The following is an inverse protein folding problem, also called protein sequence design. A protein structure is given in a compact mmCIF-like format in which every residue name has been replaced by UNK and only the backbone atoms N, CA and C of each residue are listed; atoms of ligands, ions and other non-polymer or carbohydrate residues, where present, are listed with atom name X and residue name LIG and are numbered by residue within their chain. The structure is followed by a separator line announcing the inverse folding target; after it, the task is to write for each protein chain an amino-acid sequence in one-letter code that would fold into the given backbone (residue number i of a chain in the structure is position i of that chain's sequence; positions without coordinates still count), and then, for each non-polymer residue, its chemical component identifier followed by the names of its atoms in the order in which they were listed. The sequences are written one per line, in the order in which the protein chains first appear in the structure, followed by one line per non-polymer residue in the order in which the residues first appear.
data_IF_100156013132
#
_entry.id   IF_100156013132
#
_cell.length_a   1.000
_cell.length_b   1.000
_cell.length_c   1.000
_cell.angle_alpha   90.00
_cell.angle_beta   90.00
_cell.angle_gamma   90.00
#
_symmetry.space_group_name_H-M   'P 1'
#
loop_
_entity.id
_entity.type
_entity.pdbx_description
1 polymer ?
#
# COMPACT_ATOMS: atom_id res chain seq x y z
N UNK A 1 11.00 -10.47 -19.44
CA UNK A 1 10.28 -10.92 -18.21
C UNK A 1 10.47 -12.69 -18.65
N UNK A 2 11.28 -12.86 -17.86
CA UNK A 2 11.77 -14.59 -18.21
C UNK A 2 10.74 -15.63 -17.09
N UNK A 3 10.75 -16.67 -17.70
CA UNK A 3 10.29 -17.82 -16.28
C UNK A 3 10.28 -17.65 -14.84
N UNK A 4 11.29 -17.28 -14.40
CA UNK A 4 11.75 -17.02 -13.20
C UNK A 4 11.43 -16.06 -12.68
N UNK A 5 10.91 -14.78 -13.46
CA UNK A 5 10.19 -13.75 -12.97
C UNK A 5 8.86 -14.06 -12.91
N UNK A 6 8.22 -14.82 -13.33
CA UNK A 6 7.12 -15.50 -13.21
C UNK A 6 6.90 -16.34 -11.98
N UNK A 7 7.90 -16.71 -11.89
CA UNK A 7 7.95 -17.89 -10.64
C UNK A 7 8.23 -17.04 -9.36
N UNK A 8 9.09 -15.82 -9.42
CA UNK A 8 9.08 -15.25 -8.02
C UNK A 8 7.99 -14.14 -8.19
N UNK A 9 7.54 -13.80 -9.16
CA UNK A 9 6.43 -12.62 -9.22
C UNK A 9 5.27 -13.51 -8.59
N UNK A 10 4.98 -15.06 -8.59
CA UNK A 10 3.98 -15.23 -8.08
C UNK A 10 3.51 -15.15 -6.70
N UNK A 11 4.62 -14.94 -5.72
CA UNK A 11 5.25 -15.22 -4.22
C UNK A 11 4.47 -13.69 -3.41
N UNK A 12 4.91 -12.45 -4.97
CA UNK A 12 4.34 -11.17 -4.32
C UNK A 12 3.47 -10.51 -4.90
N UNK A 13 2.61 -10.90 -5.50
CA UNK A 13 1.74 -10.84 -6.16
C UNK A 13 1.91 -9.94 -7.53
N UNK A 14 1.66 -8.77 -8.29
CA UNK A 14 1.43 -8.22 -9.21
C UNK A 14 3.01 -7.98 -9.20
N UNK A 15 3.48 -7.43 -10.23
CA UNK A 15 4.87 -6.98 -10.73
C UNK A 15 5.18 -5.90 -11.01
N UNK A 16 6.59 -4.81 -10.74
CA UNK A 16 7.26 -4.11 -11.51
C UNK A 16 6.86 -4.02 -13.28
N UNK A 17 6.22 -3.12 -13.79
CA UNK A 17 5.74 -3.03 -15.20
C UNK A 17 4.30 -3.47 -15.42
N UNK A 18 3.60 -4.34 -14.23
CA UNK A 18 2.19 -4.21 -14.34
C UNK A 18 1.04 -2.72 -14.41
N UNK A 19 0.30 -3.06 -14.87
CA UNK A 19 -0.70 -1.69 -14.65
C UNK A 19 -1.17 -2.19 -13.41
N UNK A 20 -1.48 -1.32 -12.26
CA UNK A 20 -2.12 -1.02 -11.29
C UNK A 20 -3.84 -1.07 -11.26
N UNK A 21 -3.94 -2.40 -10.89
CA UNK A 21 -5.33 -2.42 -11.19
C UNK A 21 -5.99 -0.83 -10.80
N UNK A 22 -7.02 -0.73 -11.34
CA UNK A 22 -7.81 0.59 -11.12
C UNK A 22 -9.13 -0.03 -9.59
N UNK A 23 -9.17 1.51 -8.34
CA UNK A 23 -10.09 1.13 -7.38
C UNK A 23 -10.86 2.00 -7.22
N UNK A 24 -11.65 2.11 -6.51
CA UNK A 24 -12.24 3.33 -5.65
C UNK A 24 -12.68 2.77 -4.10
N UNK A 25 -12.18 3.10 -2.89
CA UNK A 25 -12.61 2.84 -1.50
C UNK A 25 -12.94 4.05 -0.78
N UNK A 26 -13.46 3.67 -0.07
CA UNK A 26 -13.85 4.76 1.18
C UNK A 26 -12.44 4.88 2.32
N UNK A 27 -12.34 5.86 2.64
CA UNK A 27 -11.34 6.30 3.54
C UNK A 27 -12.00 6.52 4.77
N UNK A 28 -11.23 6.72 5.90
CA UNK A 28 -11.64 6.55 7.15
C UNK A 28 -12.51 8.31 7.67
N UNK A 29 -12.56 8.67 6.92
CA UNK A 29 -13.64 10.01 6.88
C UNK A 29 -15.35 9.82 6.44
N UNK A 30 -14.98 8.48 5.13
CA UNK A 30 -16.19 7.86 4.40
C UNK A 30 -16.32 8.88 2.97
N UNK A 31 -15.11 9.34 2.79
CA UNK A 31 -14.74 9.90 1.65
C UNK A 31 -14.36 8.75 0.63
N UNK A 32 -14.83 8.68 -0.98
CA UNK A 32 -13.92 8.03 -1.71
C UNK A 32 -12.85 8.89 -2.42
N UNK A 33 -11.86 7.12 -2.40
CA UNK A 33 -10.52 7.50 -2.67
C UNK A 33 -10.36 6.35 -3.88
N UNK A 34 -10.04 7.40 -4.90
CA UNK A 34 -9.50 6.30 -6.57
C UNK A 34 -8.08 6.24 -6.78
N UNK A 35 -8.12 5.45 -7.01
CA UNK A 35 -6.17 5.72 -7.92
C UNK A 35 -6.08 6.64 -9.13
N UNK A 36 -6.95 6.31 -9.38
CA UNK A 36 -7.09 7.68 -11.03
C UNK A 36 -7.17 8.81 -10.20
N UNK A 37 -7.40 9.13 -9.31
CA UNK A 37 -7.25 10.66 -8.44
C UNK A 37 -6.05 11.25 -8.75
N UNK A 38 -5.05 10.21 -8.64
CA UNK A 38 -3.40 10.74 -8.54
C UNK A 38 -2.66 10.71 -9.85
N UNK A 39 -3.40 9.77 -11.14
CA UNK A 39 -2.83 10.03 -12.62
C UNK A 39 -2.53 11.34 -12.94
N UNK A 40 -1.63 11.48 -13.36
CA UNK A 40 -0.69 12.30 -13.92
C UNK A 40 -0.61 13.79 -12.46
N UNK A 41 -0.74 13.32 -11.41
CA UNK A 41 -0.01 14.47 -10.52
C UNK A 41 0.68 13.85 -9.57
N UNK A 42 0.42 12.36 -8.69
CA UNK A 42 1.66 11.69 -7.75
C UNK A 42 1.76 10.57 -8.28
N UNK A 43 2.69 10.32 -7.88
CA UNK A 43 3.23 8.84 -7.93
C UNK A 43 2.53 8.64 -6.57
N UNK A 44 1.84 7.52 -6.18
CA UNK A 44 1.15 6.34 -5.03
C UNK A 44 1.57 5.23 -4.38
N UNK A 45 2.34 5.38 -2.99
CA UNK A 45 2.55 4.39 -2.15
C UNK A 45 1.58 3.72 -1.76
N UNK A 46 0.98 2.26 -2.03
CA UNK A 46 -0.11 1.70 -1.57
C UNK A 46 0.21 0.41 -0.86
N UNK A 47 0.22 0.31 0.92
CA UNK A 47 0.44 -0.82 1.29
C UNK A 47 -0.71 -1.34 1.79
N UNK A 48 -0.71 -2.74 1.41
CA UNK A 48 -1.59 -3.30 1.71
C UNK A 48 -1.12 -4.36 3.45
N UNK A 49 -2.56 -4.18 4.33
CA UNK A 49 -1.54 -4.75 5.97
C UNK A 49 -2.47 -5.91 6.60
N UNK A 50 -2.35 -6.54 7.19
CA UNK A 50 -2.99 -7.60 7.64
C UNK A 50 -4.17 -6.80 8.34
N UNK A 51 -3.87 -5.97 9.43
CA UNK A 51 -5.13 -5.91 10.25
C UNK A 51 -4.87 -4.09 10.94
N UNK A 52 -5.52 -3.33 11.32
CA UNK A 52 -5.78 -2.39 11.92
C UNK A 52 -5.18 -2.38 13.54
N UNK A 53 -4.05 -1.65 14.43
CA UNK A 53 -3.90 -1.59 15.38
C UNK A 53 -3.20 -3.24 15.87
N UNK A 54 -2.70 -3.78 15.27
CA UNK A 54 -1.55 -4.74 15.30
C UNK A 54 -0.69 -4.19 15.60
N UNK A 55 0.56 -5.10 15.97
CA UNK A 55 1.87 -4.64 16.39
C UNK A 55 2.87 -4.57 15.34
N UNK A 56 2.91 -5.27 14.68
CA UNK A 56 3.70 -5.22 12.51
C UNK A 56 3.23 -3.71 12.29
N UNK A 57 1.61 -3.83 11.89
CA UNK A 57 0.74 -3.07 11.07
C UNK A 57 1.11 -1.57 11.56
N UNK A 58 1.07 -1.62 13.25
CA UNK A 58 1.00 -0.09 14.07
C UNK A 58 2.59 0.35 13.74
N UNK A 59 3.51 -0.21 12.88
CA UNK A 59 5.15 0.19 13.75
C UNK A 59 4.85 0.40 11.73
N UNK A 60 4.33 -0.36 10.92
CA UNK A 60 4.85 -0.11 9.71
C UNK A 60 4.02 1.41 9.60
N UNK A 61 2.53 1.59 9.88
CA UNK A 61 1.90 2.69 9.56
C UNK A 61 2.41 4.25 10.14
N UNK A 62 3.10 3.48 11.45
CA UNK A 62 3.81 5.37 12.47
C UNK A 62 4.95 5.21 11.31
N UNK A 63 5.83 4.53 10.81
CA UNK A 63 6.88 4.63 10.27
C UNK A 63 6.72 5.54 9.23
N UNK A 64 5.33 5.15 7.97
CA UNK A 64 4.54 6.03 6.94
C UNK A 64 4.42 7.41 7.39
N UNK A 65 3.67 6.94 8.52
CA UNK A 65 3.66 8.63 9.69
C UNK A 65 4.89 9.70 9.68
N UNK A 66 5.61 9.17 10.40
CA UNK A 66 6.82 9.45 10.62
C UNK A 66 7.86 9.94 9.46
N UNK A 67 7.84 9.28 8.26
CA UNK A 67 8.34 9.90 6.91
C UNK A 67 7.30 10.73 6.17
N UNK A 68 6.03 10.76 6.49
CA UNK A 68 4.86 11.53 5.19
C UNK A 68 5.19 12.63 4.73
N UNK A 69 6.30 13.46 5.23
CA UNK A 69 6.75 14.76 4.67
C UNK A 69 7.77 14.58 3.59
N UNK A 70 8.62 13.35 3.78
CA UNK A 70 9.05 13.21 2.93
C UNK A 70 8.79 12.61 1.54
N UNK A 71 7.66 11.82 1.87
CA UNK A 71 6.81 11.27 0.40
C UNK A 71 6.31 12.63 -0.20
N UNK A 72 5.44 13.51 0.51
CA UNK A 72 4.80 14.32 -0.14
C UNK A 72 6.09 15.73 -0.52
N UNK A 73 7.03 15.36 -0.53
CA UNK A 73 8.25 16.57 -0.51
C UNK A 73 8.45 16.20 -2.11
N UNK A 74 8.49 14.80 -2.21
CA UNK A 74 8.77 14.25 -3.39
C UNK A 74 7.67 13.82 -4.54
N UNK A 75 6.73 14.36 -3.88
CA UNK A 75 5.48 14.20 -4.79
C UNK A 75 4.36 13.34 -4.99
N UNK A 76 4.56 12.89 -3.71
CA UNK A 76 4.16 11.11 -3.36
C UNK A 76 3.09 11.03 -2.44
N UNK A 77 2.01 10.05 -2.55
CA UNK A 77 0.50 10.09 -1.71
C UNK A 77 0.73 8.32 -1.45
N UNK A 78 0.34 8.45 -0.13
CA UNK A 78 0.62 7.36 0.82
C UNK A 78 -0.92 6.62 1.14
N UNK A 79 -1.15 5.43 0.42
CA UNK A 79 -2.89 4.70 0.68
C UNK A 79 -2.31 3.27 1.40
N UNK A 80 -2.82 3.15 2.97
CA UNK A 80 -2.75 1.85 3.49
C UNK A 80 -4.37 1.76 3.00
N UNK A 81 -3.79 0.27 2.77
CA UNK A 81 -5.57 -0.31 2.59
C UNK A 81 -5.60 -1.98 3.37
N UNK A 82 -6.37 -2.05 4.56
CA UNK A 82 -6.67 -3.16 4.95
C UNK A 82 -8.49 -3.96 4.64
N UNK A 83 -8.88 -5.32 5.13
CA UNK A 83 -9.84 -5.39 4.99
C UNK A 83 -10.72 -4.83 6.91
N UNK A 84 -10.50 -3.55 7.31
CA UNK A 84 -10.96 -3.67 8.16
C UNK A 84 -12.29 -1.97 7.80
N UNK A 85 -12.67 -1.54 8.68
CA UNK A 85 -14.19 -0.60 8.89
C UNK A 85 -13.35 0.71 8.06
N UNK A 86 -14.59 1.58 7.64
CA UNK A 86 -14.05 2.47 8.26
C UNK A 86 -13.57 2.95 9.35
N UNK A 87 -14.52 2.36 10.57
CA UNK A 87 -15.01 3.00 11.66
C UNK A 87 -13.51 2.50 12.44
N UNK A 88 -13.01 1.02 12.20
CA UNK A 88 -11.80 0.93 12.39
C UNK A 88 -10.76 1.19 12.23
N UNK A 89 -10.71 2.38 11.23
CA UNK A 89 -9.94 3.27 9.98
C UNK A 89 -9.46 4.35 11.02
N UNK A 90 -10.69 5.06 11.14
CA UNK A 90 -10.83 6.03 12.14
C UNK A 90 -10.15 5.88 13.38
N UNK A 91 -10.50 5.20 14.03
CA UNK A 91 -10.05 4.95 15.38
C UNK A 91 -8.31 4.79 15.62
N UNK A 92 -8.05 3.47 14.28
CA UNK A 92 -6.41 3.63 13.83
C UNK A 92 -5.95 5.08 13.89
N UNK A 93 -6.54 5.77 12.71
CA UNK A 93 -5.73 6.94 12.22
C UNK A 93 -5.92 7.93 13.36
N UNK A 94 -6.70 8.12 14.69
CA UNK A 94 -6.75 9.23 15.49
C UNK A 94 -6.19 8.44 16.43
N UNK A 95 -6.00 7.47 16.52
CA UNK A 95 -4.65 6.72 18.05
C UNK A 95 -3.43 7.36 17.80
N UNK A 96 -3.22 6.77 16.43
CA UNK A 96 -1.38 6.87 16.20
C UNK A 96 -1.29 8.44 15.24
N UNK A 97 -2.08 9.79 14.74
CA UNK A 97 -2.28 10.37 14.63
C UNK A 97 -1.56 10.34 12.86
N UNK A 98 -2.42 9.15 11.94
CA UNK A 98 -1.70 8.75 10.49
C UNK A 98 -2.24 10.55 9.77
N UNK A 99 -1.81 10.69 8.95
CA UNK A 99 -2.35 12.15 8.31
C UNK A 99 -2.60 11.60 6.91
N UNK A 100 -2.54 10.27 6.50
CA UNK A 100 -2.67 9.45 5.10
C UNK A 100 -4.20 9.30 4.77
N UNK A 101 -4.91 8.71 3.82
CA UNK A 101 -5.81 7.88 3.82
C UNK A 101 -5.83 6.53 4.16
N UNK A 102 -6.78 5.57 5.34
CA UNK A 102 -6.78 3.81 5.18
C UNK A 102 -8.08 3.88 4.47
N UNK A 103 -7.68 2.95 3.57
CA UNK A 103 -9.01 2.63 2.85
C UNK A 103 -9.18 1.12 3.25
N UNK A 104 -10.84 1.35 3.26
CA UNK A 104 -11.59 0.26 3.70
C UNK A 104 -12.04 -0.85 2.57
N UNK A 105 -11.19 -2.01 2.54
CA UNK A 105 -11.99 -3.07 1.62
C UNK A 105 -12.07 -3.77 1.70
N UNK A 106 -13.51 -4.18 3.29
CA UNK A 106 -13.81 -4.69 4.06
C UNK A 106 -13.98 -5.92 2.79
N UNK A 107 -14.63 -6.27 1.88
CA UNK A 107 -14.69 -7.29 0.69
C UNK A 107 -13.69 -8.31 -0.15
N UNK A 108 -12.27 -7.38 0.57
CA UNK A 108 -11.32 -8.02 -0.10
C UNK A 108 -10.97 -7.80 -1.60
N UNK A 109 -11.86 -7.44 -2.26
CA UNK A 109 -11.78 -7.17 -3.48
C UNK A 109 -10.87 -6.12 -4.38
N UNK A 110 -10.39 -5.72 -3.78
CA UNK A 110 -8.54 -4.43 -4.00
C UNK A 110 -7.64 -5.30 -3.77
N UNK A 111 -7.21 -5.88 -2.48
CA UNK A 111 -6.38 -6.88 -2.39
C UNK A 111 -6.64 -8.64 -3.64
N UNK A 112 -7.76 -8.52 -3.89
CA UNK A 112 -7.74 -9.57 -4.43
C UNK A 112 -7.05 -9.30 -6.23
N UNK A 113 -7.73 -7.99 -6.96
CA UNK A 113 -7.10 -7.38 -7.64
C UNK A 113 -5.67 -6.99 -8.15
N UNK A 114 -4.98 -7.12 -7.22
CA UNK A 114 -3.66 -6.44 -7.15
C UNK A 114 -2.94 -8.63 -6.52
N UNK A 115 -3.48 -8.93 -6.47
CA UNK A 115 -3.27 -10.27 -6.22
C UNK A 115 -2.00 -10.49 -4.96
N UNK A 116 -2.77 -10.18 -4.06
CA UNK A 116 -1.58 -9.96 -2.64
C UNK A 116 -2.02 -11.19 -2.29
N UNK A 117 -0.61 -12.05 -1.95
CA UNK A 117 -0.57 -13.19 -1.29
C UNK A 117 -0.70 -13.04 0.33
N UNK A 118 -1.89 -14.65 0.68
CA UNK A 118 -1.21 -15.09 1.67
C UNK A 118 -0.56 -15.26 2.73
N UNK A 119 0.07 -14.68 4.02
CA UNK A 119 0.89 -15.81 4.83
C UNK A 119 0.49 -16.42 5.25
N UNK A 120 1.23 -17.69 4.84
CA UNK A 120 0.92 -18.88 5.58
C UNK A 120 -0.23 -19.94 5.01
N UNK A 121 -0.83 -18.92 3.92
CA UNK A 121 -1.88 -19.29 3.44
C UNK A 121 -3.11 -19.39 4.36
N UNK A 122 -3.12 -18.55 5.33
CA UNK A 122 -4.23 -18.26 6.28
C UNK A 122 -4.27 -16.60 6.46
N UNK A 123 -3.13 -16.11 6.94
CA UNK A 123 -3.60 -14.39 7.34
C UNK A 123 -2.96 -13.77 6.01
N UNK A 124 -4.13 -12.42 5.72
CA UNK A 124 -3.60 -11.39 4.72
C UNK A 124 -1.94 -11.18 4.77
N UNK A 125 -1.51 -10.79 3.92
CA UNK A 125 -0.25 -10.28 3.69
C UNK A 125 -0.07 -9.34 3.47
N UNK A 126 1.31 -8.90 3.50
CA UNK A 126 2.04 -7.53 3.69
C UNK A 126 2.87 -6.95 2.30
N UNK A 127 1.76 -6.26 1.49
CA UNK A 127 2.82 -5.77 0.17
C UNK A 127 2.38 -4.29 0.12
N UNK A 128 3.41 -3.88 -0.59
CA UNK A 128 3.58 -1.89 -0.81
C UNK A 128 4.13 -2.29 -1.87
N UNK A 129 3.16 -1.63 -2.79
CA UNK A 129 3.32 -1.04 -4.17
C UNK A 129 3.70 0.21 -4.23
N UNK A 130 4.84 0.76 -5.07
CA UNK A 130 4.79 1.47 -5.91
C UNK A 130 4.26 2.06 -6.86
N UNK A 131 3.75 2.60 -7.29
CA UNK A 131 3.01 2.94 -8.46
C UNK A 131 2.81 4.83 -8.98
N UNK A 132 3.89 4.61 -10.45
CA UNK A 132 3.96 5.84 -11.31
C UNK A 132 2.45 6.79 -11.34
N UNK A 133 2.90 7.82 -11.99
CA UNK A 133 1.71 8.83 -12.30
C UNK A 133 1.02 8.51 -13.42
N UNK A 134 1.36 7.34 -14.01
CA UNK A 134 0.77 6.63 -14.93
C UNK A 134 0.43 5.28 -15.07
N UNK A 135 0.30 4.99 -13.88
CA UNK A 135 -0.79 4.06 -12.92
C UNK A 135 0.31 2.50 -13.11
N UNK A 136 1.31 2.67 -13.50
CA UNK A 136 2.56 1.53 -13.72
C UNK A 136 3.35 1.41 -12.44
N UNK A 137 3.07 -0.41 -11.87
CA UNK A 137 4.17 -0.45 -10.83
C UNK A 137 5.14 -0.18 -11.18
N UNK A 138 5.86 0.38 -9.99
CA UNK A 138 7.46 0.50 -10.19
C UNK A 138 8.36 -0.36 -9.25
N UNK A 139 7.76 -0.88 -8.12
CA UNK A 139 8.28 -1.73 -7.09
C UNK A 139 7.00 -2.14 -6.24
N UNK A 140 7.64 -3.63 -6.45
CA UNK A 140 6.80 -4.40 -5.03
C UNK A 140 7.21 -4.65 -4.03
N UNK A 141 7.26 -5.03 -3.06
CA UNK A 141 7.53 -5.55 -1.65
C UNK A 141 6.80 -6.10 -0.75
N UNK A 142 7.47 -7.22 -0.57
CA UNK A 142 6.92 -8.61 0.23
C UNK A 142 7.28 -8.67 1.82
N UNK A 143 6.91 -8.62 2.61
CA UNK A 143 7.60 -8.89 3.70
C UNK A 143 6.82 -8.77 4.96
N UNK A 144 6.23 -10.19 5.07
CA UNK A 144 5.41 -9.65 6.89
C UNK A 144 6.45 -9.49 8.02
N UNK A 145 7.51 -9.89 8.28
CA UNK A 145 8.19 -9.45 9.31
C UNK A 145 9.46 -8.17 9.23
N UNK A 146 9.51 -7.47 8.27
CA UNK A 146 10.08 -6.55 8.17
C UNK A 146 9.44 -5.40 8.15
N UNK A 147 8.63 -4.88 8.96
CA UNK A 147 7.30 -3.57 8.30
C UNK A 147 7.73 -2.55 7.83
N UNK A 148 9.33 -1.82 8.88
CA UNK A 148 9.50 -0.33 8.49
C UNK A 148 10.34 -0.57 7.15
N UNK A 149 10.72 -1.86 7.04
CA UNK A 149 11.58 -1.97 5.42
C UNK A 149 10.62 -1.55 4.62
N UNK A 150 9.41 -1.63 4.36
CA UNK A 150 8.25 -1.50 3.75
C UNK A 150 8.94 0.56 3.12
N UNK A 151 8.73 0.90 4.16
CA UNK A 151 9.01 2.27 4.11
C UNK A 151 9.76 2.78 3.26
N UNK A 152 11.32 2.30 3.66
CA UNK A 152 12.75 2.35 3.54
C UNK A 152 12.79 2.02 1.83
N UNK A 153 12.13 0.95 1.43
CA UNK A 153 12.02 0.52 0.24
C UNK A 153 10.97 2.18 -0.83
N UNK A 154 10.04 1.91 -0.46
CA UNK A 154 9.42 3.26 -0.63
C UNK A 154 10.12 4.17 -1.45
N UNK A 155 10.54 4.90 0.04
CA UNK A 155 11.62 5.89 -0.77
C UNK A 155 12.20 6.06 -1.68
N UNK A 156 13.21 5.12 -1.53
CA UNK A 156 14.70 4.65 -2.02
C UNK A 156 13.77 4.75 -3.75
N UNK A 157 12.40 4.04 -3.84
CA UNK A 157 12.32 3.51 -5.10
C UNK A 157 11.48 5.09 -5.96
N UNK A 158 11.33 6.06 -4.95
CA UNK A 158 10.24 7.09 -5.05
C UNK A 158 11.50 7.79 -6.09
N UNK A 159 12.45 8.21 -5.13
CA UNK A 159 13.51 9.15 -5.36
C UNK A 159 14.11 8.88 -6.75
N UNK A 160 14.15 7.23 -7.20
CA UNK A 160 14.90 7.11 -8.20
C UNK A 160 14.31 7.40 -9.42
N UNK A 161 12.50 7.81 -9.73
CA UNK A 161 11.70 8.28 -10.38
C UNK A 161 11.24 9.56 -10.39
N UNK A 162 12.62 10.33 -10.01
CA UNK A 162 12.82 11.56 -9.83
C UNK A 162 11.77 12.33 -9.54
#
# INVERSE_FOLDING_TARGET
MGLLDSIVGSGTGLGVGDAAPAFTLSDQHGQSVSLADFRGKKNVVVYFYPKDDTPGCTKESCTFRDQYTAFTDIGAEVLGISGDSTQSHKAFAEKYKLPFPLLADTGGTVRKAFKVPKSLGLLPGRVTYVIDKQGVIRHAFNSQLSPTKHVDEAIGVLKSLG
#
